data_IF_962304528461
#
_entry.id   IF_962304528461
#
_cell.length_a   1.000
_cell.length_b   1.000
_cell.length_c   1.000
_cell.angle_alpha   90.00
_cell.angle_beta   90.00
_cell.angle_gamma   90.00
#
_symmetry.space_group_name_H-M   'P 1'
#
loop_
_entity.id
_entity.type
_entity.pdbx_description
1 polymer ?
#
# COMPACT_ATOMS: atom_id res chain seq x y z
N UNK A 1 12.06 -0.17 23.27
CA UNK A 1 13.75 -0.12 22.49
C UNK A 1 13.91 0.70 21.78
N UNK A 2 13.31 1.06 20.64
CA UNK A 2 14.36 1.74 19.43
C UNK A 2 13.81 3.64 20.15
N UNK A 3 12.69 3.81 21.06
CA UNK A 3 11.92 5.43 21.64
C UNK A 3 13.26 5.31 23.01
N UNK A 4 13.14 3.83 23.59
CA UNK A 4 13.77 4.05 25.32
C UNK A 4 15.59 4.17 24.79
N UNK A 5 16.18 3.67 24.16
CA UNK A 5 17.88 4.36 23.71
C UNK A 5 17.74 5.56 23.21
N UNK A 6 17.25 6.18 22.26
CA UNK A 6 16.96 7.72 21.89
C UNK A 6 16.42 8.69 23.23
N UNK A 7 15.88 8.11 24.16
CA UNK A 7 15.43 8.73 25.23
C UNK A 7 16.34 8.67 25.94
N UNK A 8 17.16 7.35 26.29
CA UNK A 8 18.51 7.58 27.04
C UNK A 8 19.47 8.14 26.30
N UNK A 9 19.79 8.17 25.22
CA UNK A 9 20.92 9.25 24.58
C UNK A 9 20.34 10.67 24.25
N UNK A 10 19.23 11.33 25.02
CA UNK A 10 18.93 12.60 24.99
C UNK A 10 18.81 13.47 24.02
N UNK A 11 18.02 12.17 22.57
CA UNK A 11 17.60 12.77 21.36
C UNK A 11 16.20 12.49 20.98
N UNK A 12 15.23 13.61 22.10
CA UNK A 12 13.99 14.03 21.37
C UNK A 12 13.42 13.91 20.24
N UNK A 13 14.05 14.43 19.55
CA UNK A 13 13.53 14.54 17.88
C UNK A 13 13.59 12.99 17.05
N UNK A 14 14.62 11.92 17.25
CA UNK A 14 14.78 10.65 16.96
C UNK A 14 13.35 9.62 18.00
N UNK A 15 13.26 10.06 18.61
CA UNK A 15 11.69 9.92 19.14
C UNK A 15 10.77 9.80 18.80
N UNK A 16 10.23 11.56 18.44
CA UNK A 16 9.48 11.78 18.04
C UNK A 16 9.25 11.07 16.64
N UNK A 17 9.81 10.65 15.98
CA UNK A 17 9.92 10.44 14.54
C UNK A 17 9.95 9.41 14.19
N UNK A 18 10.23 8.36 15.42
CA UNK A 18 9.93 7.17 15.42
C UNK A 18 9.03 6.35 15.40
N UNK A 19 8.30 7.29 16.70
CA UNK A 19 6.73 6.95 16.96
C UNK A 19 5.95 7.75 15.96
N UNK A 20 6.04 9.11 15.20
CA UNK A 20 5.07 9.23 14.43
C UNK A 20 5.35 8.29 13.13
N UNK A 21 6.45 7.59 12.69
CA UNK A 21 6.51 6.85 11.48
C UNK A 21 5.54 5.25 12.17
N UNK A 22 5.71 4.86 13.42
CA UNK A 22 4.75 4.10 13.70
C UNK A 22 3.25 4.12 13.60
N UNK A 23 3.13 5.45 14.18
CA UNK A 23 1.40 5.69 14.19
C UNK A 23 1.37 6.15 12.97
N UNK A 24 1.55 6.31 12.24
CA UNK A 24 1.17 7.15 10.34
C UNK A 24 1.37 5.84 9.76
N UNK A 25 2.50 5.00 9.90
CA UNK A 25 2.68 4.22 8.27
C UNK A 25 2.03 2.63 8.88
N UNK A 26 2.30 2.10 10.29
CA UNK A 26 1.77 0.87 10.70
C UNK A 26 0.92 0.83 11.29
N UNK A 27 0.38 1.68 12.13
CA UNK A 27 -0.74 2.34 12.72
C UNK A 27 -1.98 2.44 11.91
N UNK A 28 -1.93 3.73 11.61
CA UNK A 28 -3.02 4.39 11.20
C UNK A 28 -3.26 4.04 9.19
N UNK A 29 -2.06 4.07 8.82
CA UNK A 29 -2.02 3.69 7.16
C UNK A 29 -2.19 2.69 6.68
N UNK A 30 -1.79 1.45 7.88
CA UNK A 30 -1.63 -0.03 7.58
C UNK A 30 -2.75 -0.78 8.39
N UNK A 31 -2.72 -0.69 9.65
CA UNK A 31 -3.61 -1.95 10.53
C UNK A 31 -4.98 -0.98 10.52
N UNK A 32 -5.22 0.16 11.39
CA UNK A 32 -6.67 0.41 11.24
C UNK A 32 -7.20 0.30 10.14
N UNK A 33 -6.84 0.94 8.49
CA UNK A 33 -7.46 0.80 7.17
C UNK A 33 -7.70 -0.58 7.33
N UNK A 34 -6.98 -1.54 7.10
CA UNK A 34 -7.08 -3.07 6.65
C UNK A 34 -8.01 -3.82 7.96
N UNK A 35 -8.15 -2.87 8.87
CA UNK A 35 -9.02 -4.09 9.90
C UNK A 35 -10.17 -2.97 9.89
N UNK A 36 -10.36 -2.27 9.52
CA UNK A 36 -12.25 -1.30 9.38
C UNK A 36 -13.21 -2.65 9.47
N UNK A 37 -13.13 -3.81 8.34
CA UNK A 37 -13.61 -4.53 7.91
C UNK A 37 -14.30 -5.49 9.24
N UNK A 38 -13.10 -5.68 10.28
CA UNK A 38 -13.44 -6.39 11.68
C UNK A 38 -13.60 -5.29 12.57
N UNK A 39 -13.81 -3.96 12.89
CA UNK A 39 -14.36 -2.91 14.03
C UNK A 39 -15.89 -3.08 13.38
N UNK A 40 -16.30 -3.02 12.15
CA UNK A 40 -17.80 -3.08 11.59
C UNK A 40 -18.80 -4.07 11.39
N UNK A 41 -18.32 -5.64 10.66
CA UNK A 41 -19.04 -6.55 10.26
C UNK A 41 -18.58 -7.24 11.32
N UNK A 42 -19.74 -8.29 11.36
CA UNK A 42 -19.71 -9.78 12.65
C UNK A 42 -20.09 -9.20 13.56
N UNK A 43 -20.76 -10.35 14.28
CA UNK A 43 -20.80 -10.43 15.79
C UNK A 43 -19.47 -9.99 16.52
N UNK A 44 -19.49 -10.27 17.43
CA UNK A 44 -18.69 -9.42 18.73
C UNK A 44 -17.86 -11.20 18.71
N UNK A 45 -17.27 -11.53 17.77
CA UNK A 45 -16.52 -12.55 18.47
C UNK A 45 -14.93 -12.90 18.76
N UNK A 46 -13.99 -13.70 18.63
CA UNK A 46 -12.52 -13.52 19.27
C UNK A 46 -12.03 -12.67 17.48
N UNK A 47 -12.04 -12.56 16.33
CA UNK A 47 -11.46 -11.63 15.69
C UNK A 47 -11.50 -10.34 15.87
N UNK A 48 -12.48 -9.94 16.46
CA UNK A 48 -13.09 -8.61 16.58
C UNK A 48 -12.33 -7.85 17.11
N UNK A 49 -12.48 -9.16 19.02
CA UNK A 49 -11.67 -8.50 20.09
C UNK A 49 -10.58 -8.50 19.67
N UNK A 50 -9.78 -9.30 19.30
CA UNK A 50 -8.49 -9.03 18.90
C UNK A 50 -7.84 -8.58 18.16
N UNK A 51 -9.04 -7.46 17.22
CA UNK A 51 -8.97 -6.35 16.52
C UNK A 51 -8.90 -4.83 17.62
N UNK A 52 -9.63 -5.21 18.36
CA UNK A 52 -9.88 -3.95 19.48
C UNK A 52 -8.55 -4.07 20.53
N UNK A 53 -8.79 -5.50 20.94
CA UNK A 53 -7.50 -5.47 21.78
C UNK A 53 -5.55 -4.97 21.40
N UNK A 54 -5.46 -5.58 20.08
CA UNK A 54 -4.78 -5.09 19.72
C UNK A 54 -4.23 -3.73 19.32
N UNK A 55 -5.17 -2.95 18.92
CA UNK A 55 -5.18 -1.61 18.80
C UNK A 55 -5.39 -0.24 19.88
N UNK A 56 -6.10 -1.34 21.12
CA UNK A 56 -6.08 -0.28 22.48
C UNK A 56 -4.69 -0.29 23.13
N UNK A 57 -3.81 -1.81 23.24
CA UNK A 57 -2.50 -2.41 23.46
C UNK A 57 -1.43 -1.36 22.72
N UNK A 58 -1.44 -0.70 21.29
CA UNK A 58 -0.87 -0.17 20.86
C UNK A 58 -1.26 1.46 20.99
N UNK A 59 -2.21 1.84 21.43
CA UNK A 59 -2.55 3.39 21.78
C UNK A 59 -2.08 3.57 23.11
N UNK A 60 -2.49 3.04 23.84
CA UNK A 60 -2.13 2.52 25.31
C UNK A 60 -0.49 3.11 25.46
N UNK A 61 0.13 2.16 24.81
CA UNK A 61 1.75 2.00 24.35
C UNK A 61 2.32 3.38 24.09
N UNK A 62 1.48 4.03 22.76
CA UNK A 62 2.13 5.09 22.11
C UNK A 62 1.68 6.33 23.35
N UNK A 63 0.69 6.60 23.94
CA UNK A 63 -0.02 7.43 25.30
C UNK A 63 1.36 7.41 25.98
N UNK A 64 2.06 6.50 26.51
CA UNK A 64 3.09 6.63 27.17
C UNK A 64 4.05 6.90 26.57
N UNK A 65 4.45 6.38 25.52
CA UNK A 65 5.83 6.80 24.52
C UNK A 65 5.70 8.51 24.42
N UNK A 66 4.71 9.29 24.27
CA UNK A 66 4.39 10.47 24.08
C UNK A 66 4.27 11.32 25.06
N UNK A 67 4.07 11.12 26.54
CA UNK A 67 4.14 11.50 27.21
C UNK A 67 5.61 12.80 28.08
N UNK A 68 6.47 12.47 27.67
CA UNK A 68 7.56 13.73 27.79
C UNK A 68 7.59 14.32 26.51
N UNK A 69 6.73 13.81 25.26
CA UNK A 69 6.67 15.49 24.31
C UNK A 69 5.73 16.23 23.88
N UNK A 70 4.38 14.91 24.56
CA UNK A 70 2.81 15.68 24.09
C UNK A 70 2.33 15.44 25.57
N UNK A 71 2.92 16.34 26.87
CA UNK A 71 2.22 16.43 27.87
C UNK A 71 0.32 15.74 28.49
N UNK A 72 -0.05 16.65 27.75
CA UNK A 72 -2.06 17.18 27.73
C UNK A 72 -2.03 16.18 26.77
N UNK A 73 -1.66 16.24 25.42
CA UNK A 73 -2.41 14.86 24.61
C UNK A 73 -2.55 13.98 25.43
N UNK A 74 -0.93 13.11 25.74
CA UNK A 74 -0.84 11.57 25.98
C UNK A 74 -1.76 11.44 27.19
N UNK A 75 -2.26 12.51 28.55
CA UNK A 75 -2.69 11.98 29.85
C UNK A 75 -4.07 11.87 29.14
N UNK A 76 -4.82 13.18 28.44
CA UNK A 76 -6.21 12.63 27.98
C UNK A 76 -6.18 11.94 26.92
N UNK A 77 -5.60 11.01 26.13
CA UNK A 77 -5.64 9.78 25.23
C UNK A 77 -5.69 8.67 26.23
N UNK A 78 -4.48 8.68 27.37
CA UNK A 78 -4.75 7.27 28.60
C UNK A 78 -5.67 7.28 29.41
N UNK A 79 -6.01 8.36 29.79
CA UNK A 79 -7.08 8.16 30.72
C UNK A 79 -8.43 7.78 30.24
N UNK A 80 -8.43 8.44 28.66
CA UNK A 80 -10.02 7.81 27.67
C UNK A 80 -9.90 6.70 26.94
N UNK A 81 -8.82 5.95 27.58
CA UNK A 81 -8.55 4.40 27.25
C UNK A 81 -8.42 3.63 28.29
N UNK A 82 -8.00 4.21 29.56
CA UNK A 82 -8.20 2.82 30.63
C UNK A 82 -9.52 2.95 31.30
N UNK A 83 -10.40 4.07 31.60
CA UNK A 83 -11.56 4.75 31.66
C UNK A 83 -12.62 3.21 31.65
N UNK A 84 -12.76 3.05 30.73
CA UNK A 84 -13.52 1.74 30.80
C UNK A 84 -12.61 -0.12 31.29
N UNK A 85 -11.58 0.10 31.45
CA UNK A 85 -10.93 -0.82 31.75
C UNK A 85 -10.57 -1.16 32.95
N UNK A 86 -10.30 0.18 33.73
CA UNK A 86 -9.89 -0.07 35.17
C UNK A 86 -11.09 0.17 35.95
N UNK A 87 -11.81 -0.28 37.03
CA UNK A 87 -12.29 0.37 38.16
C UNK A 87 -12.23 1.33 39.05
N UNK A 88 -10.74 1.43 38.82
CA UNK A 88 -9.73 2.43 39.81
C UNK A 88 -9.62 3.65 38.66
N UNK A 89 -10.17 4.35 38.80
CA UNK A 89 -10.00 5.39 37.58
C UNK A 89 -8.89 6.49 37.76
N UNK A 90 -8.40 6.54 36.67
CA UNK A 90 -7.36 7.69 36.19
C UNK A 90 -6.29 7.87 36.77
N UNK A 91 -5.47 7.40 36.92
CA UNK A 91 -4.15 7.51 37.34
C UNK A 91 -3.44 8.03 35.72
N UNK A 92 -2.89 9.40 36.44
CA UNK A 92 -2.54 10.45 34.64
C UNK A 92 -1.26 9.30 33.96
N UNK A 93 -1.07 9.57 32.91
CA UNK A 93 0.01 8.52 32.32
C UNK A 93 1.63 9.21 32.94
N UNK A 94 1.77 10.14 33.13
CA UNK A 94 2.61 10.83 33.89
C UNK A 94 2.96 9.83 35.36
N UNK A 95 2.08 9.41 35.82
CA UNK A 95 2.69 8.30 37.53
C UNK A 95 2.42 6.75 36.84
N UNK A 96 2.72 6.29 35.15
CA UNK A 96 2.63 5.09 35.03
C UNK A 96 3.87 4.88 34.80
N UNK A 97 4.41 3.53 34.39
CA UNK A 97 5.38 3.10 33.86
C UNK A 97 6.22 3.09 32.57
N UNK A 98 7.39 3.64 31.66
CA UNK A 98 7.25 3.29 31.03
C UNK A 98 7.55 2.16 30.23
N UNK A 99 6.63 1.82 28.94
CA UNK A 99 6.72 0.84 28.65
C UNK A 99 8.01 -0.02 28.42
N UNK A 100 8.07 -1.65 28.84
CA UNK A 100 8.87 -2.18 28.84
C UNK A 100 9.38 -3.37 27.20
N UNK A 101 10.34 -3.47 26.83
CA UNK A 101 10.08 -4.06 25.50
C UNK A 101 10.55 -5.53 25.49
N UNK A 102 8.87 -5.87 25.17
CA UNK A 102 9.09 -7.80 25.22
C UNK A 102 9.37 -8.34 23.77
N UNK A 103 10.71 -9.11 23.82
CA UNK A 103 11.09 -9.53 23.12
C UNK A 103 10.59 -11.03 22.53
N UNK A 104 9.85 -11.54 23.05
CA UNK A 104 8.63 -13.10 23.10
C UNK A 104 7.29 -12.22 21.86
N UNK A 105 7.23 -10.98 21.81
CA UNK A 105 6.32 -10.18 20.97
C UNK A 105 6.92 -10.27 19.39
N UNK A 106 8.20 -10.11 19.83
CA UNK A 106 8.45 -10.01 18.15
C UNK A 106 8.66 -11.04 17.21
N UNK A 107 8.35 -11.12 16.17
CA UNK A 107 8.25 -11.85 15.10
C UNK A 107 9.03 -11.36 13.83
N UNK A 108 10.02 -11.48 13.89
CA UNK A 108 11.17 -10.96 12.06
C UNK A 108 10.81 -11.29 11.43
N UNK A 109 9.94 -12.58 10.68
CA UNK A 109 9.15 -13.14 9.85
C UNK A 109 8.72 -12.80 9.27
N UNK A 110 7.48 -12.71 10.38
CA UNK A 110 6.19 -11.68 9.92
C UNK A 110 6.79 -10.20 9.55
N UNK A 111 7.43 -9.57 10.05
CA UNK A 111 8.00 -8.13 10.25
C UNK A 111 8.42 -7.81 8.97
N UNK A 112 9.22 -8.67 8.28
CA UNK A 112 9.66 -9.19 7.11
C UNK A 112 8.62 -9.12 5.79
N UNK A 113 7.86 -10.00 6.26
CA UNK A 113 6.55 -10.47 5.20
C UNK A 113 5.59 -9.10 4.90
N UNK A 114 5.31 -8.50 6.24
CA UNK A 114 4.67 -7.21 6.37
C UNK A 114 5.63 -6.33 5.41
N UNK A 115 6.52 -6.10 5.79
CA UNK A 115 7.35 -4.38 5.16
C UNK A 115 7.50 -4.96 3.79
N UNK A 116 7.88 -6.22 3.26
CA UNK A 116 7.29 -6.57 1.95
C UNK A 116 5.79 -6.22 1.33
N UNK A 117 5.11 -6.42 1.82
CA UNK A 117 3.70 -5.84 1.64
C UNK A 117 3.61 -4.70 1.35
N UNK A 118 3.73 -3.80 2.25
CA UNK A 118 3.61 -2.34 2.66
C UNK A 118 4.55 -1.70 1.53
N UNK A 119 5.76 -1.95 1.37
CA UNK A 119 6.43 -1.49 0.20
C UNK A 119 6.21 -1.54 -1.35
N UNK A 120 5.92 -2.98 -1.40
CA UNK A 120 5.22 -3.30 -3.02
C UNK A 120 3.73 -2.35 -2.82
N UNK A 121 2.80 -2.58 -2.19
CA UNK A 121 1.64 -1.52 -2.33
C UNK A 121 2.10 -0.34 -2.64
N UNK A 122 2.68 0.04 -1.67
CA UNK A 122 3.15 1.54 -2.10
C UNK A 122 3.30 1.92 -3.41
N UNK A 123 4.78 1.13 -3.82
CA UNK A 123 5.21 1.14 -5.21
C UNK A 123 4.21 0.95 -6.47
N UNK A 124 3.15 0.38 -6.35
CA UNK A 124 1.84 -0.06 -7.31
C UNK A 124 1.09 1.37 -6.48
N UNK A 125 0.66 1.99 -5.77
CA UNK A 125 -0.20 3.04 -5.80
C UNK A 125 0.95 4.01 -6.17
N UNK A 126 1.94 4.34 -6.36
CA UNK A 126 2.97 5.63 -6.90
C UNK A 126 2.95 5.19 -8.23
N UNK A 127 2.85 4.10 -8.88
CA UNK A 127 2.90 3.70 -10.20
C UNK A 127 1.04 4.35 -10.89
N UNK A 128 0.41 4.00 -10.12
CA UNK A 128 -1.21 4.43 -10.01
C UNK A 128 -1.14 5.89 -9.89
N UNK A 129 -0.26 6.48 -9.43
CA UNK A 129 -0.55 8.46 -8.81
C UNK A 129 -0.08 9.20 -10.42
N UNK A 130 1.15 8.24 -10.52
CA UNK A 130 1.73 8.77 -12.18
C UNK A 130 1.09 8.45 -12.98
N UNK A 131 0.48 7.63 -13.51
CA UNK A 131 -0.38 7.54 -14.47
C UNK A 131 -1.76 8.23 -14.74
N UNK A 132 -2.03 8.71 -13.26
CA UNK A 132 -3.62 9.11 -12.74
C UNK A 132 -4.58 8.20 -12.87
N UNK A 133 -4.48 6.58 -12.59
CA UNK A 133 -5.13 5.70 -12.46
C UNK A 133 -5.53 5.88 -11.20
N UNK A 134 -6.74 5.90 -10.80
CA UNK A 134 -7.81 5.42 -9.81
C UNK A 134 -7.55 4.01 -9.22
N UNK A 135 -7.33 3.66 -7.71
CA UNK A 135 -7.58 2.20 -7.05
C UNK A 135 -8.56 1.55 -7.53
N UNK A 136 -10.09 2.51 -7.51
CA UNK A 136 -10.97 1.79 -7.92
C UNK A 136 -11.17 1.11 -9.22
N UNK A 137 -10.11 1.48 -9.92
CA UNK A 137 -10.40 0.97 -11.35
C UNK A 137 -8.79 -0.16 -10.92
N UNK A 138 -9.80 -1.70 -11.27
CA UNK A 138 -8.96 -2.84 -10.92
C UNK A 138 -7.76 -3.05 -12.27
N UNK A 139 -7.01 -3.22 -11.88
CA UNK A 139 -5.83 -3.57 -12.92
C UNK A 139 -5.58 -5.23 -13.20
N UNK A 140 -5.10 -5.75 -14.37
CA UNK A 140 -5.16 -6.77 -14.38
C UNK A 140 -3.65 -7.57 -13.37
N UNK A 141 -2.56 -7.20 -13.43
CA UNK A 141 -1.40 -8.06 -12.53
C UNK A 141 -0.51 -6.89 -12.49
N UNK A 142 0.53 -7.16 -11.48
CA UNK A 142 1.68 -7.05 -11.60
C UNK A 142 2.67 -8.22 -11.46
N UNK A 143 3.78 -7.70 -12.01
CA UNK A 143 5.41 -8.65 -12.05
C UNK A 143 5.89 -8.08 -10.14
N UNK A 144 6.41 -9.07 -9.95
CA UNK A 144 7.95 -8.82 -9.29
C UNK A 144 9.37 -9.62 -9.52
N UNK A 145 10.23 -8.96 -9.58
CA UNK A 145 11.11 -10.38 -10.25
C UNK A 145 11.72 -11.03 -8.44
N UNK A 146 11.92 -11.95 -8.56
CA UNK A 146 12.21 -12.72 -7.01
C UNK A 146 13.86 -12.96 -6.87
N UNK A 147 14.56 -12.30 -5.86
CA UNK A 147 15.56 -12.50 -5.68
C UNK A 147 16.23 -14.00 -5.20
N UNK A 148 16.05 -15.10 -4.67
CA UNK A 148 15.73 -16.16 -4.11
C UNK A 148 14.68 -16.74 -3.52
N UNK A 149 14.56 -17.97 -3.11
CA UNK A 149 13.53 -18.57 -2.70
C UNK A 149 12.96 -17.97 -1.45
N UNK A 150 13.18 -17.55 -0.20
CA UNK A 150 13.23 -17.14 0.46
C UNK A 150 12.25 -15.55 0.36
N UNK A 151 12.64 -14.65 -0.63
CA UNK A 151 12.03 -13.85 -1.06
C UNK A 151 10.76 -14.08 -1.51
N UNK A 152 10.56 -14.95 -2.56
CA UNK A 152 9.46 -15.34 -3.47
C UNK A 152 8.19 -16.01 -2.21
N UNK A 153 8.71 -16.74 -1.19
CA UNK A 153 8.13 -17.39 -0.09
C UNK A 153 7.63 -16.74 0.42
N UNK A 154 8.27 -15.13 0.99
CA UNK A 154 7.50 -14.05 1.72
C UNK A 154 6.69 -13.58 1.30
N UNK A 155 7.10 -13.30 -0.22
CA UNK A 155 5.91 -12.72 -0.96
C UNK A 155 4.77 -12.82 -1.31
N UNK A 156 4.73 -14.28 -1.44
CA UNK A 156 3.74 -15.31 -1.97
C UNK A 156 2.66 -15.55 -0.57
N UNK A 157 3.15 -15.49 0.81
CA UNK A 157 2.82 -15.55 2.13
C UNK A 157 2.22 -13.63 2.17
N UNK A 158 2.11 -12.83 1.72
CA UNK A 158 1.02 -11.52 1.58
C UNK A 158 0.81 -11.42 0.64
N UNK A 159 0.85 -12.34 -0.78
CA UNK A 159 0.20 -11.73 -2.03
C UNK A 159 -0.98 -11.47 -1.96
N UNK A 160 -1.89 -12.05 -1.09
CA UNK A 160 -3.49 -11.74 -1.11
C UNK A 160 -3.47 -10.39 -0.80
N UNK A 161 -2.87 -10.22 0.07
CA UNK A 161 -2.59 -8.61 1.59
C UNK A 161 -2.53 -7.55 -0.44
N UNK A 162 -1.42 -7.90 -0.64
CA UNK A 162 -0.87 -6.92 -1.68
C UNK A 162 -2.04 -6.10 -2.62
N UNK A 163 -2.75 -8.05 -3.32
CA UNK A 163 -3.57 -7.82 -4.45
C UNK A 163 -4.98 -6.76 -4.04
N UNK A 164 -5.14 -7.24 -2.90
CA UNK A 164 -6.61 -6.76 -2.50
C UNK A 164 -6.31 -4.69 -1.98
N UNK A 165 -5.18 -4.50 -1.37
CA UNK A 165 -4.88 -3.29 -1.24
C UNK A 165 -4.59 -2.52 -2.23
N UNK A 166 -4.12 -2.87 -3.39
CA UNK A 166 -3.82 -2.14 -5.05
C UNK A 166 -4.52 -2.27 -5.97
N UNK A 167 -5.92 -3.25 -6.02
CA UNK A 167 -7.01 -3.68 -6.46
C UNK A 167 -6.43 -4.12 -7.92
N UNK A 168 -5.77 -5.00 -7.65
CA UNK A 168 -4.83 -5.95 -9.06
C UNK A 168 -5.34 -7.48 -8.79
N UNK A 169 -5.56 -8.08 -9.77
CA UNK A 169 -6.02 -9.49 -10.11
C UNK A 169 -5.54 -9.97 -9.44
N UNK A 170 -4.02 -10.41 -10.08
CA UNK A 170 -2.89 -11.16 -9.83
C UNK A 170 -1.42 -11.11 -9.62
N UNK A 171 -0.72 -11.41 -8.80
CA UNK A 171 0.53 -11.19 -8.65
C UNK A 171 1.50 -12.16 -9.29
N UNK A 172 2.65 -11.68 -10.16
CA UNK A 172 3.18 -12.93 -10.81
C UNK A 172 4.61 -12.90 -10.37
N UNK A 173 4.94 -13.71 -9.89
CA UNK A 173 7.08 -13.88 -9.35
C UNK A 173 7.16 -14.27 -10.91
N UNK A 174 8.67 -13.27 -10.64
CA UNK A 174 9.62 -13.68 -11.82
C UNK A 174 10.99 -14.55 -11.61
N UNK A 175 10.97 -15.22 -11.99
CA UNK A 175 12.85 -15.74 -11.68
C UNK A 175 13.53 -15.03 -12.73
N UNK A 176 14.94 -14.26 -12.11
CA UNK A 176 16.18 -13.53 -13.05
C UNK A 176 15.94 -13.94 -14.13
N UNK A 177 15.82 -15.35 -14.45
CA UNK A 177 15.53 -15.99 -16.26
C UNK A 177 14.53 -15.65 -16.97
N UNK A 178 13.32 -14.74 -16.50
CA UNK A 178 12.70 -14.98 -17.11
C UNK A 178 12.60 -13.71 -18.50
N UNK A 179 13.66 -12.82 -18.53
CA UNK A 179 14.03 -11.67 -19.40
C UNK A 179 12.67 -11.06 -19.24
N UNK A 180 11.94 -11.26 -19.24
CA UNK A 180 10.59 -10.00 -18.98
C UNK A 180 10.73 -8.85 -18.77
N UNK A 181 11.49 -8.42 -17.70
CA UNK A 181 12.06 -7.51 -17.17
C UNK A 181 13.10 -6.97 -17.63
N UNK A 182 14.08 -6.60 -18.67
CA UNK A 182 15.10 -6.20 -19.17
C UNK A 182 16.03 -4.73 -18.22
N UNK A 183 16.56 -4.92 -17.46
CA UNK A 183 17.07 -4.01 -16.73
C UNK A 183 18.54 -3.42 -17.74
N UNK A 184 18.60 -1.81 -17.77
CA UNK A 184 19.68 -1.09 -18.04
C UNK A 184 20.36 -0.36 -17.00
N UNK A 185 21.63 0.04 -17.35
CA UNK A 185 22.53 0.14 -16.28
C UNK A 185 23.06 1.30 -16.81
N UNK A 186 23.18 2.41 -15.92
CA UNK A 186 23.88 3.67 -16.67
C UNK A 186 24.93 4.17 -15.59
N UNK A 187 25.94 4.98 -16.05
CA UNK A 187 27.38 5.37 -14.87
C UNK A 187 25.98 6.76 -14.00
N UNK A 188 26.59 6.48 -12.62
CA UNK A 188 26.37 7.93 -11.96
C UNK A 188 27.93 8.66 -11.98
N UNK A 189 27.37 9.51 -13.36
CA UNK A 189 28.82 10.12 -13.96
C UNK A 189 29.21 11.54 -12.50
N UNK A 190 28.21 11.48 -11.82
CA UNK A 190 28.33 12.53 -10.44
C UNK A 190 29.42 11.79 -9.41
N UNK A 191 29.51 10.24 -9.41
CA UNK A 191 30.60 9.72 -8.10
C UNK A 191 31.68 9.60 -9.53
N UNK A 192 31.52 8.57 -10.06
CA UNK A 192 32.31 8.14 -11.57
C UNK A 192 33.41 8.95 -12.22
N UNK A 193 33.09 10.60 -12.75
CA UNK A 193 33.59 11.78 -12.93
C UNK A 193 34.66 12.01 -12.29
N UNK A 194 34.87 12.10 -11.04
CA UNK A 194 36.18 11.96 -9.94
C UNK A 194 37.04 10.87 -10.22
N UNK A 195 36.48 9.83 -9.81
CA UNK A 195 37.17 8.59 -9.96
C UNK A 195 37.89 7.92 -11.21
N UNK A 196 37.56 7.95 -12.31
CA UNK A 196 37.49 7.71 -13.17
C UNK A 196 38.74 8.80 -14.16
N UNK A 197 38.14 10.06 -13.71
CA UNK A 197 39.06 11.62 -14.74
C UNK A 197 38.84 11.10 -16.03
N UNK A 198 39.55 11.43 -16.92
CA UNK A 198 40.14 10.86 -18.35
C UNK A 198 39.63 9.92 -18.84
N UNK A 199 39.71 8.41 -18.00
CA UNK A 199 39.28 7.07 -18.51
C UNK A 199 38.02 6.88 -18.05
N UNK A 200 37.09 7.92 -18.25
CA UNK A 200 35.42 8.20 -18.07
C UNK A 200 35.30 6.85 -19.06
N UNK A 201 35.46 7.76 -20.32
CA UNK A 201 35.49 7.25 -22.04
C UNK A 201 35.43 5.50 -21.81
N UNK A 202 36.34 5.28 -20.86
CA UNK A 202 36.28 3.42 -21.09
C UNK A 202 35.61 2.82 -19.77
N UNK A 203 35.12 3.67 -19.32
CA UNK A 203 34.06 3.46 -18.09
C UNK A 203 32.75 3.00 -18.30
N UNK A 204 32.40 3.98 -18.94
CA UNK A 204 30.90 3.99 -19.99
C UNK A 204 30.98 2.90 -20.76
N UNK A 205 31.97 3.16 -21.78
CA UNK A 205 31.83 1.71 -22.46
C UNK A 205 31.75 0.24 -21.97
N UNK A 206 32.27 0.28 -20.60
CA UNK A 206 32.59 -1.42 -20.19
C UNK A 206 31.25 -1.55 -19.66
N UNK A 207 30.20 -0.13 -18.47
CA UNK A 207 29.49 -0.34 -17.58
C UNK A 207 28.32 -0.62 -18.95
N UNK A 208 28.02 0.12 -20.41
CA UNK A 208 26.94 -0.43 -21.16
C UNK A 208 26.93 -1.53 -21.97
N UNK A 209 28.39 -2.15 -21.55
CA UNK A 209 27.88 -3.87 -22.12
C UNK A 209 27.22 -4.69 -20.91
N UNK A 210 27.26 -4.33 -20.24
CA UNK A 210 26.79 -5.03 -19.69
C UNK A 210 25.95 -5.92 -19.33
N UNK A 211 26.09 -7.35 -19.35
CA UNK A 211 24.82 -8.19 -19.17
C UNK A 211 23.92 -7.97 -18.21
N UNK A 212 22.31 -8.65 -18.19
CA UNK A 212 20.97 -8.90 -17.13
C UNK A 212 21.97 -9.78 -15.97
N UNK A 213 22.80 -10.72 -16.16
CA UNK A 213 23.50 -11.22 -15.23
C UNK A 213 24.84 -10.67 -14.27
N UNK A 214 25.55 -9.66 -14.82
CA UNK A 214 26.36 -8.43 -14.09
C UNK A 214 25.82 -7.59 -13.49
N UNK A 215 24.62 -7.02 -13.82
CA UNK A 215 23.67 -6.03 -13.34
C UNK A 215 23.01 -6.70 -11.83
N UNK A 216 22.62 -7.82 -12.38
CA UNK A 216 21.89 -9.03 -11.20
C UNK A 216 23.10 -8.88 -10.05
N UNK A 217 24.47 -9.48 -10.78
CA UNK A 217 25.27 -9.72 -9.30
C UNK A 217 26.02 -8.62 -8.87
N UNK A 218 26.05 -7.11 -9.55
CA UNK A 218 26.00 -5.64 -8.38
C UNK A 218 25.12 -5.46 -7.63
N UNK A 219 23.74 -5.53 -8.05
CA UNK A 219 22.73 -5.66 -7.54
C UNK A 219 22.82 -6.44 -6.04
N UNK A 220 22.72 -7.80 -5.85
CA UNK A 220 23.41 -8.71 -5.25
C UNK A 220 24.76 -8.82 -4.56
N UNK A 221 25.28 -8.62 -4.82
CA UNK A 221 26.91 -8.17 -3.89
C UNK A 221 27.34 -6.76 -3.89
N UNK A 222 26.49 -5.69 -4.20
CA UNK A 222 26.51 -4.49 -3.76
C UNK A 222 28.32 -4.22 -5.13
N UNK A 223 29.17 -4.89 -5.27
CA UNK A 223 30.31 -4.64 -6.13
C UNK A 223 30.36 -5.62 -7.39
N UNK A 224 31.12 -5.21 -8.09
CA UNK A 224 31.55 -5.71 -9.05
C UNK A 224 32.83 -5.65 -9.92
N UNK A 225 34.00 -6.34 -9.78
CA UNK A 225 35.12 -6.09 -10.85
C UNK A 225 35.24 -6.18 -12.17
N UNK A 226 35.54 -4.90 -12.57
CA UNK A 226 36.20 -4.76 -13.93
C UNK A 226 37.14 -4.62 -14.44
N UNK A 227 37.68 -4.79 -15.80
CA UNK A 227 38.93 -4.41 -16.24
C UNK A 227 38.69 -2.91 -17.38
N UNK A 228 39.13 -2.15 -16.74
CA UNK A 228 39.05 -0.40 -16.98
C UNK A 228 40.23 -0.11 -17.88
N UNK A 229 40.89 -0.16 -19.07
CA UNK A 229 42.25 0.45 -19.52
C UNK A 229 43.03 -0.28 -18.69
N UNK A 230 43.31 -1.73 -18.69
CA UNK A 230 43.97 -2.72 -18.25
C UNK A 230 44.40 -2.88 -16.73
N UNK A 231 43.34 -1.74 -15.53
CA UNK A 231 43.39 -1.89 -14.46
C UNK A 231 41.74 -2.47 -13.58
N UNK A 232 42.22 -3.36 -13.04
CA UNK A 232 40.90 -3.75 -12.24
C UNK A 232 40.69 -2.61 -11.31
N UNK A 233 39.21 -2.84 -10.95
CA UNK A 233 38.54 -1.66 -10.64
C UNK A 233 37.52 -1.70 -10.36
N UNK A 234 37.12 -2.13 -8.62
CA UNK A 234 35.68 -2.38 -8.51
C UNK A 234 34.52 -1.24 -8.67
N UNK A 235 34.02 -1.77 -9.18
CA UNK A 235 32.33 -0.51 -9.04
C UNK A 235 31.34 -1.30 -7.98
N UNK A 236 30.81 0.03 -7.68
CA UNK A 236 30.24 0.12 -6.25
C UNK A 236 28.49 0.60 -6.92
N UNK A 237 27.67 -0.51 -6.31
CA UNK A 237 26.35 -0.36 -6.51
C UNK A 237 25.65 1.42 -7.06
N UNK A 238 26.04 2.29 -6.29
CA UNK A 238 25.78 3.85 -5.28
C UNK A 238 26.08 4.45 -6.86
N UNK A 239 27.59 3.68 -7.64
CA UNK A 239 28.16 4.21 -8.99
C UNK A 239 27.36 3.89 -10.02
N UNK A 240 26.83 3.52 -10.36
CA UNK A 240 25.73 3.41 -11.26
C UNK A 240 23.92 3.15 -10.89
N UNK A 241 23.04 3.83 -11.82
CA UNK A 241 21.95 3.65 -11.85
C UNK A 241 21.36 2.81 -13.05
N UNK A 242 20.42 2.05 -11.79
CA UNK A 242 19.97 0.50 -12.63
C UNK A 242 18.75 0.95 -12.90
N UNK A 243 18.20 1.00 -14.19
CA UNK A 243 16.83 1.33 -14.51
C UNK A 243 16.06 0.72 -15.37
N UNK A 244 14.55 0.16 -15.20
CA UNK A 244 14.10 -1.23 -16.11
C UNK A 244 13.97 -0.91 -17.14
N UNK A 245 14.06 -1.10 -18.44
CA UNK A 245 13.46 -0.49 -19.67
C UNK A 245 11.91 -0.13 -19.78
N UNK A 246 11.22 0.36 -20.54
CA UNK A 246 10.12 0.10 -20.56
C UNK A 246 9.29 -0.91 -21.51
N UNK A 247 8.68 -1.55 -21.30
CA UNK A 247 7.79 -2.48 -21.28
C UNK A 247 6.27 -1.78 -21.98
N UNK A 248 5.84 -1.73 -23.32
CA UNK A 248 4.83 -1.04 -23.61
C UNK A 248 3.70 -1.88 -23.04
N UNK A 249 2.97 -0.91 -22.39
CA UNK A 249 1.71 -1.33 -21.38
C UNK A 249 2.11 -1.36 -20.19
N UNK A 250 3.72 -1.75 -19.78
CA UNK A 250 3.45 -1.88 -18.51
C UNK A 250 4.39 -0.17 -17.81
N UNK A 251 4.59 -0.42 -16.52
CA UNK A 251 5.13 1.01 -15.74
C UNK A 251 5.91 0.07 -14.78
N UNK A 252 7.31 0.57 -14.29
CA UNK A 252 8.22 0.13 -13.69
C UNK A 252 8.60 0.78 -12.04
N UNK A 253 8.40 0.57 -11.26
CA UNK A 253 9.01 1.17 -9.88
C UNK A 253 10.19 0.25 -9.33
N UNK A 254 11.43 0.87 -9.20
CA UNK A 254 12.53 0.38 -8.51
C UNK A 254 12.28 1.26 -7.17
N UNK A 255 12.70 0.42 -5.81
CA UNK A 255 13.05 1.21 -4.91
C UNK A 255 13.88 -0.09 -3.86
N UNK A 256 15.26 0.49 -3.84
CA UNK A 256 16.28 -0.12 -3.34
C UNK A 256 16.62 -2.02 -4.06
N UNK A 257 16.59 -3.07 -3.26
CA UNK A 257 16.55 -4.43 -4.44
C UNK A 257 14.99 -4.41 -4.84
N UNK A 258 14.25 -3.79 -4.87
CA UNK A 258 12.67 -4.12 -4.78
C UNK A 258 12.29 -3.56 -5.78
N UNK A 259 12.08 -4.47 -7.43
CA UNK A 259 10.94 -4.22 -8.15
C UNK A 259 9.68 -4.02 -8.58
N UNK A 260 8.68 -3.71 -9.18
CA UNK A 260 7.44 -3.84 -9.57
C UNK A 260 7.40 -3.61 -10.53
N UNK A 261 6.73 -4.42 -11.66
CA UNK A 261 5.80 -3.88 -13.16
C UNK A 261 4.47 -3.76 -12.76
N UNK A 262 3.84 -3.08 -13.08
CA UNK A 262 2.18 -2.78 -13.04
C UNK A 262 1.59 -3.11 -14.78
N UNK A 263 0.52 -3.63 -15.12
CA UNK A 263 0.09 -3.72 -16.27
C UNK A 263 -1.47 -2.78 -16.15
N UNK A 264 -0.61 -1.64 -16.87
CA UNK A 264 -2.22 -0.83 -17.45
C UNK A 264 -2.69 -1.09 -18.91
N UNK A 265 -2.61 -2.19 -19.18
CA UNK A 265 -3.87 -2.62 -20.07
C UNK A 265 -5.07 -3.20 -19.55
N UNK A 266 -6.18 -1.77 -20.06
CA UNK A 266 -7.08 -2.28 -19.65
C UNK A 266 -8.43 -3.22 -20.36
N UNK A 267 -8.99 -4.70 -20.43
CA UNK A 267 -9.61 -5.13 -20.66
C UNK A 267 -11.14 -4.20 -20.40
N UNK A 268 -12.30 -4.56 -21.61
CA UNK A 268 -13.94 -4.03 -21.04
C UNK A 268 -14.16 -4.48 -20.05
N UNK A 269 -13.95 -6.05 -19.46
CA UNK A 269 -14.25 -6.18 -18.55
C UNK A 269 -13.78 -5.49 -16.77
N UNK A 270 -12.56 -5.03 -17.16
CA UNK A 270 -11.94 -4.52 -15.95
C UNK A 270 -12.31 -3.04 -16.00
N UNK A 271 -12.56 -2.12 -17.18
CA UNK A 271 -13.44 -0.86 -16.92
C UNK A 271 -14.79 -1.11 -16.59
N UNK A 272 -15.47 -2.29 -17.26
CA UNK A 272 -16.79 -2.03 -16.52
C UNK A 272 -16.46 -2.98 -15.27
N UNK A 273 -15.81 -3.33 -14.09
CA UNK A 273 -15.59 -3.26 -12.88
C UNK A 273 -15.22 -2.44 -11.92
N UNK A 274 -14.57 -1.48 -13.20
CA UNK A 274 -14.28 -0.33 -12.62
C UNK A 274 -15.35 1.17 -12.12
N UNK A 275 -15.78 0.84 -13.83
CA UNK A 275 -17.51 1.43 -13.38
C UNK A 275 -18.28 1.49 -11.98
N UNK A 276 -18.63 -0.33 -12.22
CA UNK A 276 -19.24 -0.82 -11.20
C UNK A 276 -18.93 -0.25 -9.39
N UNK A 277 -17.12 -0.32 -9.58
CA UNK A 277 -16.73 0.46 -7.99
C UNK A 277 -16.84 1.52 -7.53
N UNK A 278 -17.11 2.26 -8.78
CA UNK A 278 -17.33 3.93 -8.71
C UNK A 278 -18.90 3.99 -8.91
N UNK A 279 -19.31 3.55 -9.03
CA UNK A 279 -20.72 3.78 -8.58
C UNK A 279 -21.27 3.10 -7.64
N UNK A 280 -20.45 2.05 -7.05
CA UNK A 280 -21.03 1.51 -5.52
C UNK A 280 -20.44 2.52 -4.67
N UNK A 281 -18.99 3.31 -5.02
CA UNK A 281 -19.01 4.17 -4.14
C UNK A 281 -20.30 6.31 -4.01
N UNK A 282 -20.70 5.93 -5.22
CA UNK A 282 -21.63 7.30 -5.49
C UNK A 282 -22.38 7.28 -4.61
N UNK A 283 -23.05 5.86 -5.11
CA UNK A 283 -24.24 5.17 -3.96
C UNK A 283 -24.44 4.99 -2.41
N UNK A 284 -23.13 4.40 -1.92
CA UNK A 284 -22.24 4.88 -0.83
C UNK A 284 -22.50 6.24 -0.11
N UNK A 285 -21.98 7.11 -1.21
CA UNK A 285 -21.66 8.87 -0.73
C UNK A 285 -23.07 9.26 -0.41
N UNK A 286 -24.20 8.98 -1.28
CA UNK A 286 -25.56 9.18 -1.64
C UNK A 286 -26.31 8.69 -0.35
N UNK A 287 -26.11 7.65 0.22
CA UNK A 287 -26.35 7.06 1.55
C UNK A 287 -25.94 8.16 2.79
N UNK A 288 -25.09 8.29 2.68
CA UNK A 288 -24.65 8.82 3.71
C UNK A 288 -24.68 10.56 3.78
N UNK A 289 -25.22 11.20 3.05
CA UNK A 289 -25.83 12.20 2.81
C UNK A 289 -27.15 12.61 2.66
N UNK A 290 -27.82 11.40 2.76
CA UNK A 290 -29.05 11.17 2.94
C UNK A 290 -29.42 10.48 4.25
N UNK A 291 -28.47 10.08 5.02
CA UNK A 291 -28.68 10.25 6.42
C UNK A 291 -29.00 8.67 6.94
N UNK A 292 -28.79 7.76 6.12
CA UNK A 292 -29.34 6.51 6.10
C UNK A 292 -28.15 5.84 6.81
N UNK A 293 -28.71 4.73 7.64
CA UNK A 293 -27.92 3.83 8.69
C UNK A 293 -27.06 2.86 7.69
N UNK A 294 -25.95 2.59 8.31
CA UNK A 294 -25.00 1.68 7.60
C UNK A 294 -25.65 0.31 7.19
N UNK A 295 -26.83 -0.28 8.01
CA UNK A 295 -27.82 -1.45 7.93
C UNK A 295 -29.11 -1.20 6.91
N UNK A 296 -29.41 -0.14 6.30
CA UNK A 296 -30.38 0.28 5.70
C UNK A 296 -30.06 -0.19 4.39
N UNK A 297 -31.97 -1.19 3.98
CA UNK A 297 -31.48 -1.50 2.52
C UNK A 297 -32.33 -0.46 1.63
N UNK A 298 -31.97 -0.69 0.35
CA UNK A 298 -31.99 0.29 -1.03
C UNK A 298 -32.66 -0.17 -1.82
N UNK A 299 -33.67 0.52 -2.63
CA UNK A 299 -33.68 0.79 -3.98
C UNK A 299 -33.39 1.40 -4.25
N UNK A 300 -32.32 1.16 -6.02
CA UNK A 300 -31.66 1.98 -6.95
C UNK A 300 -32.31 2.07 -7.85
N UNK A 301 -32.15 3.16 -8.37
CA UNK A 301 -32.83 3.62 -9.50
C UNK A 301 -31.58 4.40 -10.42
N UNK A 302 -31.26 3.88 -11.43
CA UNK A 302 -30.23 4.71 -12.25
C UNK A 302 -30.56 4.85 -13.54
N UNK A 303 -30.29 6.02 -14.16
CA UNK A 303 -30.82 6.64 -15.76
C UNK A 303 -29.72 5.62 -16.82
N UNK A 304 -30.25 5.12 -17.69
CA UNK A 304 -29.80 4.42 -19.08
C UNK A 304 -28.72 5.62 -19.54
N UNK A 305 -27.82 5.29 -20.00
CA UNK A 305 -26.53 6.43 -20.70
C UNK A 305 -25.52 5.61 -21.74
N UNK A 306 -26.15 4.01 -22.01
CA UNK A 306 -25.96 2.88 -23.21
C UNK A 306 -24.13 2.54 -22.70
N UNK A 307 -23.70 3.53 -21.47
CA UNK A 307 -22.19 2.26 -21.00
C UNK A 307 -22.80 1.95 -19.94
N UNK A 308 -23.36 2.00 -18.80
CA UNK A 308 -23.50 1.93 -17.45
C UNK A 308 -24.31 1.04 -17.27
N UNK A 309 -25.08 0.18 -18.28
CA UNK A 309 -25.93 -0.54 -17.98
C UNK A 309 -24.84 -2.38 -18.17
N UNK A 310 -24.44 -2.06 -19.09
CA UNK A 310 -23.46 -3.20 -19.66
C UNK A 310 -22.52 -3.44 -17.87
N UNK A 311 -21.85 -2.77 -17.77
CA UNK A 311 -21.14 -2.34 -16.14
C UNK A 311 -21.98 -2.98 -14.91
N UNK A 312 -23.29 -2.81 -15.09
CA UNK A 312 -23.98 -2.77 -13.91
C UNK A 312 -24.52 -4.38 -14.38
N UNK A 313 -25.17 -4.84 -15.10
CA UNK A 313 -24.73 -6.25 -15.60
C UNK A 313 -24.12 -7.33 -15.53
N UNK A 314 -22.80 -7.00 -15.66
CA UNK A 314 -21.77 -8.03 -15.26
C UNK A 314 -21.32 -8.26 -13.99
N UNK A 315 -21.84 -6.74 -13.17
CA UNK A 315 -21.15 -6.44 -11.74
C UNK A 315 -22.40 -6.53 -10.83
N UNK A 316 -24.04 -6.61 -10.90
CA UNK A 316 -24.97 -6.85 -10.39
C UNK A 316 -24.98 -7.44 -8.47
N UNK A 317 -24.10 -8.25 -8.76
CA UNK A 317 -24.19 -8.73 -7.23
C UNK A 317 -23.26 -8.16 -6.27
N UNK A 318 -22.48 -7.77 -7.06
CA UNK A 318 -21.03 -7.24 -6.38
C UNK A 318 -21.57 -5.68 -5.57
N UNK A 319 -22.18 -4.94 -7.08
CA UNK A 319 -23.17 -3.48 -6.73
C UNK A 319 -24.15 -3.86 -5.27
N UNK A 320 -25.07 -4.73 -5.40
CA UNK A 320 -26.19 -4.90 -4.47
C UNK A 320 -25.43 -5.54 -3.32
N UNK A 321 -24.69 -6.24 -3.09
CA UNK A 321 -23.77 -6.65 -1.81
C UNK A 321 -23.18 -5.64 -1.17
N UNK A 322 -22.38 -4.72 -1.80
CA UNK A 322 -21.75 -3.80 -0.92
C UNK A 322 -22.62 -2.44 -0.75
N UNK A 323 -23.73 -2.15 -1.79
CA UNK A 323 -24.40 -1.11 -0.89
C UNK A 323 -25.67 -1.17 -0.15
N UNK A 324 -26.08 -2.55 0.05
CA UNK A 324 -27.35 -3.49 0.60
C UNK A 324 -28.31 -3.18 -0.10
N UNK A 325 -28.22 -2.94 -1.32
CA UNK A 325 -29.42 -3.02 -2.30
C UNK A 325 -30.49 -4.04 -2.98
N UNK A 326 -31.71 -3.96 -2.61
CA UNK A 326 -32.71 -4.44 -2.70
C UNK A 326 -32.86 -5.02 -3.96
N UNK A 327 -33.12 -3.91 -4.76
CA UNK A 327 -33.41 -3.56 -6.43
C UNK A 327 -32.42 -2.36 -6.87
N UNK A 328 -31.89 -2.98 -8.10
CA UNK A 328 -31.34 -2.09 -8.71
C UNK A 328 -31.64 -2.17 -10.47
N UNK A 329 -32.21 -0.91 -10.69
CA UNK A 329 -32.95 -0.53 -11.83
C UNK A 329 -32.49 0.48 -12.68
N UNK A 330 -32.54 -0.26 -13.73
CA UNK A 330 -31.73 1.09 -14.96
C UNK A 330 -33.29 1.63 -15.39
N UNK A 331 -33.19 2.77 -15.94
CA UNK A 331 -34.54 3.33 -16.31
C UNK A 331 -34.13 4.13 -17.51
N UNK A 332 -34.96 4.47 -18.37
CA UNK A 332 -35.05 5.81 -19.40
C UNK A 332 -34.85 6.86 -19.00
N UNK A 333 -35.33 7.40 -17.57
CA UNK A 333 -35.26 8.62 -17.44
C UNK A 333 -35.94 8.56 -15.73
N UNK A 334 -35.26 9.01 -14.95
CA UNK A 334 -35.00 9.30 -13.30
C UNK A 334 -35.73 10.50 -12.75
N UNK A 335 -36.59 10.57 -12.63
CA UNK A 335 -37.23 12.06 -11.41
C UNK A 335 -36.49 11.82 -10.03
N UNK A 336 -36.30 13.27 -9.83
CA UNK A 336 -35.62 13.05 -8.61
C UNK A 336 -33.98 12.89 -8.01
N UNK A 337 -33.57 12.39 -8.65
CA UNK A 337 -32.53 12.09 -8.70
C UNK A 337 -31.04 13.06 -8.89
N UNK A 338 -30.11 12.75 -8.03
CA UNK A 338 -28.69 13.35 -8.46
C UNK A 338 -27.94 13.10 -9.65
N UNK A 339 -27.22 14.32 -10.29
CA UNK A 339 -26.46 13.87 -11.56
C UNK A 339 -25.43 13.46 -11.41
N UNK A 340 -24.67 12.28 -11.87
CA UNK A 340 -23.68 11.42 -11.25
C UNK A 340 -22.74 11.70 -12.93
N UNK A 341 -21.83 12.40 -12.50
CA UNK A 341 -20.72 12.22 -14.12
C UNK A 341 -19.39 11.49 -13.17
N UNK A 342 -18.69 10.51 -14.16
CA UNK A 342 -17.62 9.68 -14.01
C UNK A 342 -17.13 8.91 -15.16
N UNK A 343 -15.99 8.77 -15.39
CA UNK A 343 -15.16 8.52 -16.38
C UNK A 343 -16.04 9.17 -17.89
N UNK A 344 -16.73 7.75 -18.81
CA UNK A 344 -17.28 8.60 -19.70
C UNK A 344 -18.91 8.16 -19.56
N UNK A 345 -19.17 7.89 -18.11
CA UNK A 345 -20.49 8.14 -17.72
C UNK A 345 -21.18 9.59 -17.15
N UNK A 346 -22.96 9.69 -17.67
CA UNK A 346 -23.62 10.72 -17.35
C UNK A 346 -24.69 10.35 -17.15
N UNK A 347 -24.92 9.90 -16.05
CA UNK A 347 -26.40 9.42 -15.86
C UNK A 347 -27.16 10.15 -14.27
N UNK A 348 -28.63 10.14 -14.15
CA UNK A 348 -28.80 10.45 -12.86
C UNK A 348 -29.21 9.18 -11.89
N UNK A 349 -28.59 9.07 -10.73
CA UNK A 349 -29.10 8.02 -10.11
C UNK A 349 -30.01 8.52 -8.75
N UNK A 350 -31.04 7.78 -8.28
CA UNK A 350 -31.47 8.10 -7.44
C UNK A 350 -31.67 6.86 -6.15
N UNK A 351 -31.75 7.16 -4.60
CA UNK A 351 -31.88 5.41 -4.04
C UNK A 351 -32.94 6.15 -3.13
N UNK A 352 -33.56 5.15 -2.35
CA UNK A 352 -35.03 5.22 -1.68
C UNK A 352 -35.05 4.23 -0.57
N UNK A 353 -35.49 4.17 0.49
CA UNK A 353 -35.14 3.17 1.79
C UNK A 353 -36.26 2.06 0.83
N UNK A 354 -35.58 1.12 1.58
CA UNK A 354 -36.77 -0.45 0.87
C UNK A 354 -37.26 -0.89 2.38
#
# INVERSE_FOLDING_TARGET
>A
KNTEAFYEDYEPTKVARAIQYFVNENLSNWYVRLSRRRFWKGDYELDKISAYQTLHTCLVTVAKLIAPIAPFYADQLYRDLMAPVCANKSESVHLSNFPVYDKTLVDADLERKMQKAQSISSMVLSLRKKEMIKVRQPLQRIMIPVLDAQDKHDIEAVANLILSEVNVKELELLDDASGILVKKIKPNFKLLGPKFGADMRFAVAEIGKFTQKEIATIEKQGTISLNINNKLVDLTLDEVEISSQDIEGWLVANQGDLTVALDINLTEKLKNEGIARELVNRIQNLRKESGFEVTDKIEVHLQKDGFVETAIAENELYIKNETLTKKLLCLDSVTGGIEITFDNINTKLSIQKS
#
